data_IF_622023973369
#
_entry.id   IF_622023973369
#
_cell.length_a   1.000
_cell.length_b   1.000
_cell.length_c   1.000
_cell.angle_alpha   90.00
_cell.angle_beta   90.00
_cell.angle_gamma   90.00
#
_symmetry.space_group_name_H-M   'P 1'
#
loop_
_entity.id
_entity.type
_entity.pdbx_description
1 polymer ?
#
# COMPACT_ATOMS: atom_id res chain seq x y z
N UNK A 1 -5.18 -16.37 -14.04
CA UNK A 1 -5.85 -15.87 -13.00
C UNK A 1 -6.61 -14.95 -13.12
N UNK A 2 -8.07 -14.22 -13.06
CA UNK A 2 -8.94 -12.93 -13.46
C UNK A 2 -8.29 -12.42 -12.01
N UNK A 3 -8.10 -11.21 -12.13
CA UNK A 3 -7.78 -10.38 -11.21
C UNK A 3 -9.56 -10.06 -10.41
N UNK A 4 -9.21 -10.06 -9.37
CA UNK A 4 -10.95 -9.82 -8.48
C UNK A 4 -10.88 -8.62 -7.49
N UNK A 5 -11.68 -8.00 -7.47
CA UNK A 5 -12.15 -6.85 -6.22
C UNK A 5 -12.22 -7.15 -5.07
N UNK A 6 -11.30 -7.32 -4.19
CA UNK A 6 -11.37 -8.02 -3.09
C UNK A 6 -12.57 -7.15 -1.92
N UNK A 7 -13.61 -7.98 -1.64
CA UNK A 7 -14.12 -7.33 -0.21
C UNK A 7 -13.33 -6.30 0.99
N UNK A 8 -14.00 -4.98 0.96
CA UNK A 8 -13.09 -4.57 2.26
C UNK A 8 -13.63 -5.33 3.41
N UNK A 9 -12.20 -5.12 4.32
CA UNK A 9 -11.91 -6.37 5.64
C UNK A 9 -12.58 -5.74 7.04
N UNK A 10 -13.20 -4.39 6.24
CA UNK A 10 -13.93 -3.80 7.57
C UNK A 10 -15.71 -3.15 7.12
N UNK A 11 -16.64 -2.55 7.66
CA UNK A 11 -17.91 -1.15 7.33
C UNK A 11 -16.95 0.14 6.37
N UNK A 12 -17.41 0.18 5.52
CA UNK A 12 -17.00 1.44 4.79
C UNK A 12 -17.56 2.70 5.97
N UNK A 13 -17.83 2.91 7.25
CA UNK A 13 -17.82 3.43 8.18
C UNK A 13 -16.75 3.61 9.42
N UNK A 14 -15.98 2.38 9.23
CA UNK A 14 -15.50 1.80 10.61
C UNK A 14 -13.98 2.56 10.70
N UNK A 15 -13.35 3.51 9.11
CA UNK A 15 -11.91 4.01 9.86
C UNK A 15 -12.58 5.66 10.32
N UNK A 16 -13.69 5.80 10.03
CA UNK A 16 -13.90 7.29 10.71
C UNK A 16 -13.40 7.43 12.22
N UNK A 17 -13.11 8.82 12.38
CA UNK A 17 -12.77 10.00 11.83
C UNK A 17 -12.06 10.30 10.76
N UNK A 18 -10.63 9.15 10.68
CA UNK A 18 -9.67 9.28 9.56
C UNK A 18 -9.57 9.45 8.35
N UNK A 19 -10.91 8.47 7.81
CA UNK A 19 -11.16 8.09 7.03
C UNK A 19 -12.19 8.04 6.49
N UNK A 20 -12.94 8.92 5.72
CA UNK A 20 -14.19 8.48 5.64
C UNK A 20 -15.19 7.47 4.66
N UNK A 21 -16.42 7.52 4.83
CA UNK A 21 -16.84 6.74 3.91
C UNK A 21 -16.66 7.08 2.72
N UNK A 22 -17.27 7.99 2.31
CA UNK A 22 -16.89 8.87 0.88
C UNK A 22 -15.70 8.40 0.35
N UNK A 23 -14.65 8.72 0.63
CA UNK A 23 -12.81 8.45 0.61
C UNK A 23 -13.31 6.47 -0.17
N UNK A 24 -13.70 5.90 1.38
CA UNK A 24 -13.65 4.62 0.66
C UNK A 24 -14.49 3.45 -0.73
N UNK A 25 -15.74 4.59 -0.45
CA UNK A 25 -16.52 4.44 -2.17
C UNK A 25 -16.43 4.63 -3.19
N UNK A 26 -15.61 5.81 -3.38
CA UNK A 26 -14.91 6.19 -4.71
C UNK A 26 -13.75 5.53 -4.90
N UNK A 27 -12.45 5.30 -3.80
CA UNK A 27 -10.94 4.66 -3.58
C UNK A 27 -11.18 3.29 -4.10
N UNK A 28 -11.89 2.89 -3.06
CA UNK A 28 -12.39 1.27 -3.56
C UNK A 28 -13.46 0.61 -4.51
N UNK A 29 -14.68 1.50 -4.51
CA UNK A 29 -15.97 1.04 -5.01
C UNK A 29 -15.93 1.73 -6.64
N UNK A 30 -14.91 2.72 -7.24
CA UNK A 30 -14.42 3.14 -8.57
C UNK A 30 -13.07 3.09 -9.17
N UNK A 31 -11.90 3.93 -8.35
CA UNK A 31 -10.61 3.60 -8.38
C UNK A 31 -9.99 2.12 -8.58
N UNK A 32 -10.06 1.26 -7.30
CA UNK A 32 -9.71 -0.10 -7.51
C UNK A 32 -10.11 -1.21 -8.36
N UNK A 33 -11.39 -0.43 -8.35
CA UNK A 33 -12.40 -1.69 -9.45
C UNK A 33 -12.10 -0.98 -11.08
N UNK A 34 -11.63 0.22 -11.08
CA UNK A 34 -10.95 0.13 -12.83
C UNK A 34 -10.28 -0.51 -13.08
N UNK A 35 -8.84 -0.60 -11.64
CA UNK A 35 -7.60 -1.03 -12.21
C UNK A 35 -7.93 -2.39 -12.15
N UNK A 36 -9.02 -3.44 -11.53
CA UNK A 36 -9.16 -4.94 -11.76
C UNK A 36 -9.85 -5.17 -13.05
N UNK A 37 -10.62 -4.15 -13.69
CA UNK A 37 -11.64 -4.13 -15.00
C UNK A 37 -10.46 -4.05 -16.32
N UNK A 38 -9.43 -3.10 -16.21
CA UNK A 38 -9.01 -2.90 -17.50
C UNK A 38 -7.66 -3.65 -17.50
N UNK A 39 -7.36 -4.57 -15.97
CA UNK A 39 -5.85 -5.22 -15.88
C UNK A 39 -5.81 -6.01 -16.35
N UNK A 40 -8.08 -6.98 -15.65
CA UNK A 40 -8.12 -8.12 -16.54
C UNK A 40 -8.12 -8.49 -17.82
N UNK A 41 -8.63 -7.51 -18.90
CA UNK A 41 -8.54 -6.70 -19.93
C UNK A 41 -7.38 -6.74 -20.61
N UNK A 42 -6.40 -6.13 -20.04
CA UNK A 42 -4.77 -5.96 -20.55
C UNK A 42 -3.26 -7.18 -20.07
N UNK A 43 -4.20 -8.20 -19.00
CA UNK A 43 -3.61 -9.17 -19.12
C UNK A 43 -3.70 -10.23 -19.90
N UNK A 44 -5.34 -10.28 -20.59
CA UNK A 44 -6.06 -11.39 -20.92
C UNK A 44 -5.60 -10.99 -22.88
N UNK A 45 -4.79 -9.65 -23.04
CA UNK A 45 -4.61 -9.32 -24.33
C UNK A 45 -2.84 -9.53 -24.34
N UNK A 46 -2.54 -9.81 -23.34
CA UNK A 46 -0.86 -10.23 -23.35
C UNK A 46 -0.58 -10.81 -22.72
N UNK A 47 -1.65 -12.50 -22.94
CA UNK A 47 -2.06 -13.97 -22.68
C UNK A 47 -1.21 -14.04 -21.43
N UNK A 48 -1.72 -13.05 -20.26
CA UNK A 48 -1.02 -13.49 -18.87
C UNK A 48 -2.11 -13.62 -17.78
N UNK A 49 -3.13 -14.20 -18.38
CA UNK A 49 -4.32 -13.74 -17.39
C UNK A 49 -4.54 -15.06 -16.50
N UNK A 50 -3.69 -16.13 -16.89
CA UNK A 50 -3.46 -17.44 -16.17
C UNK A 50 -2.77 -17.27 -15.19
N UNK A 51 -1.62 -15.85 -14.64
CA UNK A 51 -1.08 -15.54 -14.02
C UNK A 51 -1.00 -14.88 -12.80
N UNK A 52 -0.18 -14.91 -11.49
CA UNK A 52 -1.05 -14.05 -10.35
C UNK A 52 -0.60 -12.69 -10.52
N UNK A 53 -1.31 -11.89 -9.35
CA UNK A 53 -0.99 -10.78 -10.01
C UNK A 53 0.25 -10.57 -9.91
N UNK A 54 1.05 -10.59 -8.90
CA UNK A 54 2.40 -10.37 -8.50
C UNK A 54 3.16 -10.93 -9.88
N UNK A 55 2.79 -11.54 -10.50
CA UNK A 55 3.94 -12.31 -11.69
C UNK A 55 3.47 -11.29 -12.82
N UNK A 56 2.31 -10.74 -13.30
CA UNK A 56 1.91 -10.10 -14.14
C UNK A 56 2.54 -8.36 -13.87
N UNK A 57 2.50 -8.14 -12.40
CA UNK A 57 3.22 -6.81 -11.99
C UNK A 57 4.71 -7.13 -12.74
N UNK A 58 5.44 -8.33 -12.56
CA UNK A 58 6.90 -8.20 -12.39
C UNK A 58 7.16 -8.46 -13.72
N UNK A 59 6.63 -9.09 -14.42
CA UNK A 59 6.79 -9.50 -15.77
C UNK A 59 6.35 -8.23 -16.94
N UNK A 60 5.35 -7.40 -16.80
CA UNK A 60 5.14 -6.18 -17.55
C UNK A 60 6.02 -4.84 -16.74
N UNK A 61 6.52 -4.95 -15.91
CA UNK A 61 7.63 -3.82 -15.67
C UNK A 61 8.51 -3.70 -16.50
N UNK A 62 8.22 -2.42 -17.40
CA UNK A 62 9.50 -1.98 -18.27
C UNK A 62 9.59 -2.69 -19.91
N UNK A 63 7.87 -3.01 -20.35
CA UNK A 63 7.49 -4.05 -21.00
C UNK A 63 6.02 -3.50 -21.39
N UNK A 64 5.38 -3.32 -20.62
CA UNK A 64 4.05 -2.84 -21.00
C UNK A 64 3.49 -1.60 -20.07
N UNK A 65 3.89 -0.58 -20.07
CA UNK A 65 3.05 0.06 -19.11
C UNK A 65 1.65 0.36 -18.75
N UNK A 66 0.95 0.16 -19.59
CA UNK A 66 -0.66 -0.01 -19.54
C UNK A 66 -1.34 -0.93 -18.77
N UNK A 67 -0.69 -2.47 -18.74
CA UNK A 67 -0.70 -3.28 -18.13
C UNK A 67 -0.24 -3.40 -16.48
N UNK A 68 1.23 -2.80 -16.63
CA UNK A 68 1.70 -3.01 -15.65
C UNK A 68 1.03 -1.60 -14.59
N UNK A 69 0.89 -0.77 -14.91
CA UNK A 69 0.15 0.25 -14.13
C UNK A 69 -1.13 -0.49 -13.29
N UNK A 70 -2.31 -0.93 -14.40
CA UNK A 70 -3.34 -1.89 -14.07
C UNK A 70 -2.94 -2.78 -12.56
N UNK A 71 -2.15 -3.52 -13.03
CA UNK A 71 -1.82 -4.73 -12.34
C UNK A 71 -1.07 -4.44 -10.81
N UNK A 72 0.25 -3.30 -11.19
CA UNK A 72 0.60 -3.17 -9.74
C UNK A 72 -0.24 -2.17 -8.93
N UNK A 73 -1.28 -1.36 -9.26
CA UNK A 73 -2.19 -0.45 -8.83
C UNK A 73 -3.19 -1.62 -7.99
N UNK A 74 -3.67 -2.67 -8.65
CA UNK A 74 -4.74 -3.86 -8.00
C UNK A 74 -3.86 -4.17 -7.02
N UNK A 75 -2.51 -5.08 -7.44
CA UNK A 75 -1.71 -5.40 -5.96
C UNK A 75 -1.59 -4.46 -5.05
N UNK A 76 -1.19 -3.12 -5.08
CA UNK A 76 -0.80 -1.68 -4.53
C UNK A 76 -2.24 -1.91 -3.27
N UNK A 77 -3.28 -1.79 -3.58
CA UNK A 77 -4.60 -1.94 -3.12
C UNK A 77 -5.36 -2.92 -2.49
N UNK A 78 -4.76 -4.53 -3.12
CA UNK A 78 -5.28 -5.46 -2.20
C UNK A 78 -4.98 -5.57 -0.90
N UNK A 79 -3.77 -4.70 -0.44
CA UNK A 79 -2.52 -4.82 0.47
C UNK A 79 -2.99 -3.36 1.24
N UNK A 80 -3.32 -2.65 0.51
CA UNK A 80 -4.05 -1.53 1.45
C UNK A 80 -5.10 -1.70 1.96
N UNK A 81 -6.42 -1.59 1.70
CA UNK A 81 -7.44 -2.15 2.75
C UNK A 81 -6.90 -2.80 3.91
N UNK A 82 -5.82 -4.24 3.48
CA UNK A 82 -5.48 -5.02 4.62
C UNK A 82 -4.61 -4.05 5.90
N UNK A 83 -3.92 -2.93 5.62
CA UNK A 83 -2.68 -2.68 6.05
C UNK A 83 -3.54 -1.58 6.90
N UNK A 84 -5.07 -1.22 7.06
CA UNK A 84 -6.01 -0.63 7.48
C UNK A 84 -6.89 -1.39 8.23
N UNK A 85 -7.29 -0.92 9.66
CA UNK A 85 -8.07 -1.53 10.75
C UNK A 85 -8.40 -0.33 11.46
N UNK A 86 -9.83 -0.34 11.56
CA UNK A 86 -10.66 0.30 12.88
C UNK A 86 -9.63 0.16 14.48
N UNK A 87 -9.18 1.33 15.36
CA UNK A 87 -8.21 1.34 16.09
C UNK A 87 -6.93 0.98 15.97
N UNK A 88 -6.51 0.79 14.80
CA UNK A 88 -5.41 0.38 14.25
C UNK A 88 -3.51 1.80 14.54
N UNK A 89 -2.70 1.57 14.14
CA UNK A 89 -1.50 2.67 14.72
C UNK A 89 -1.09 2.65 15.61
N UNK A 90 -0.70 3.80 15.92
CA UNK A 90 0.25 3.74 17.20
C UNK A 90 1.47 2.83 17.35
N UNK A 91 2.23 3.09 18.53
CA UNK A 91 3.85 2.91 18.83
C UNK A 91 3.86 1.36 19.48
N UNK A 92 2.34 0.39 19.47
CA UNK A 92 2.70 -0.45 20.19
C UNK A 92 2.88 -1.54 18.72
N UNK A 93 3.88 -1.99 18.70
CA UNK A 93 4.42 -3.05 17.58
C UNK A 93 3.84 -4.17 17.96
N UNK A 94 4.30 -5.75 17.33
CA UNK A 94 4.65 -6.87 17.68
C UNK A 94 5.91 -7.01 17.52
N UNK A 95 6.21 -7.75 18.78
CA UNK A 95 7.36 -7.78 19.25
C UNK A 95 9.05 -7.87 18.07
N UNK A 96 8.34 -9.02 17.30
CA UNK A 96 9.37 -9.29 16.27
C UNK A 96 9.81 -8.21 15.11
N UNK A 97 8.61 -7.56 15.03
CA UNK A 97 8.62 -6.12 14.29
C UNK A 97 9.01 -4.95 14.94
N UNK A 98 8.82 -4.69 15.97
CA UNK A 98 9.26 -3.99 16.95
C UNK A 98 11.07 -4.00 17.06
N UNK A 99 11.72 -5.32 17.39
CA UNK A 99 12.72 -5.06 17.45
C UNK A 99 14.00 -5.12 15.99
N UNK A 100 12.90 -5.28 14.61
CA UNK A 100 13.32 -4.79 13.21
C UNK A 100 13.50 -3.49 13.00
N UNK A 101 12.21 -2.69 13.66
CA UNK A 101 11.90 -0.96 13.40
C UNK A 101 12.79 -0.39 14.17
N UNK A 102 13.48 -1.09 15.91
CA UNK A 102 14.21 -0.63 16.36
C UNK A 102 16.15 -0.10 15.78
N UNK A 103 16.24 -1.79 15.21
CA UNK A 103 17.33 -2.19 14.69
C UNK A 103 17.80 -1.78 13.24
N UNK A 104 16.92 -1.63 12.56
CA UNK A 104 17.15 -1.03 10.81
C UNK A 104 16.88 0.01 11.03
N UNK A 105 15.53 1.16 11.72
CA UNK A 105 15.01 2.53 11.64
C UNK A 105 15.62 3.21 12.56
N UNK A 106 15.90 2.75 13.80
CA UNK A 106 16.22 3.34 15.10
C UNK A 106 15.54 3.89 16.03
N UNK A 107 13.96 2.73 15.75
CA UNK A 107 12.84 3.13 16.79
C UNK A 107 11.96 3.62 16.06
N UNK A 108 10.83 3.50 16.51
CA UNK A 108 9.30 4.16 16.28
C UNK A 108 9.00 5.51 16.17
N UNK A 109 9.86 6.22 16.84
CA UNK A 109 9.72 7.99 15.74
C UNK A 109 10.30 8.23 14.68
N UNK A 110 11.50 7.59 14.91
CA UNK A 110 12.06 7.84 13.57
C UNK A 110 11.50 6.79 12.50
N UNK A 111 11.07 5.66 12.39
CA UNK A 111 10.19 5.26 11.82
C UNK A 111 9.14 6.31 11.09
N UNK A 112 8.26 6.60 11.86
CA UNK A 112 7.67 7.49 12.01
C UNK A 112 7.44 8.84 11.31
N UNK A 113 8.85 9.49 11.29
CA UNK A 113 8.60 10.68 10.56
C UNK A 113 9.62 10.28 9.43
N UNK A 114 10.39 9.31 9.18
CA UNK A 114 10.97 8.99 7.74
C UNK A 114 9.46 8.25 7.44
N UNK A 115 8.73 7.82 7.32
CA UNK A 115 7.47 7.22 6.70
C UNK A 115 6.87 8.33 6.37
N UNK A 116 6.52 9.54 6.98
CA UNK A 116 5.43 10.74 6.80
C UNK A 116 6.63 11.41 5.91
N UNK A 117 7.62 11.64 6.06
CA UNK A 117 8.34 12.20 5.10
C UNK A 117 8.53 11.41 3.52
N UNK A 118 8.45 10.47 3.34
CA UNK A 118 8.81 9.65 2.24
C UNK A 118 7.36 10.23 1.83
N UNK A 119 5.91 9.72 2.29
CA UNK A 119 4.93 10.26 1.79
C UNK A 119 4.67 11.50 1.37
N UNK A 120 5.23 12.38 2.10
CA UNK A 120 5.19 14.36 1.61
C UNK A 120 5.69 14.45 1.00
N UNK A 121 6.98 13.67 0.72
CA UNK A 121 7.87 14.57 0.00
C UNK A 121 8.03 13.47 -1.83
N UNK A 122 6.83 12.56 -1.67
CA UNK A 122 6.79 11.76 -3.22
C UNK A 122 6.16 13.06 -3.82
N UNK A 123 6.88 13.62 -4.89
CA UNK A 123 6.31 14.40 -6.31
C UNK A 123 5.22 13.84 -6.88
N UNK A 124 4.13 14.20 -7.12
CA UNK A 124 3.07 13.97 -7.82
C UNK A 124 2.24 12.97 -7.28
N UNK A 125 1.40 11.54 -8.02
CA UNK A 125 1.05 10.49 -7.38
C UNK A 125 1.85 9.78 -7.10
N UNK A 126 1.53 9.03 -5.84
CA UNK A 126 2.60 7.25 -5.81
C UNK A 126 1.91 6.98 -4.52
N UNK A 127 3.26 6.87 -3.98
CA UNK A 127 3.02 5.69 -3.15
C UNK A 127 4.38 5.77 -1.56
N UNK A 128 4.03 5.99 -0.27
CA UNK A 128 5.15 5.59 0.42
C UNK A 128 5.45 4.49 1.04
N UNK A 129 6.26 3.41 1.24
CA UNK A 129 6.78 1.51 1.52
C UNK A 129 7.30 1.62 2.72
N UNK A 130 7.00 1.12 3.61
CA UNK A 130 8.68 -0.13 4.44
C UNK A 130 8.17 -1.32 3.61
N UNK A 131 9.61 -1.67 3.81
CA UNK A 131 9.53 -3.07 3.09
C UNK A 131 10.72 -3.80 3.50
N UNK A 132 10.80 -4.97 3.41
CA UNK A 132 11.90 -6.25 3.75
C UNK A 132 12.88 -5.72 2.61
N UNK A 133 14.24 -5.84 2.23
CA UNK A 133 15.09 -6.59 1.29
C UNK A 133 16.65 -6.87 1.95
N UNK A 134 16.55 -8.02 1.74
CA UNK A 134 18.20 -8.83 1.88
C UNK A 134 18.02 -8.99 3.74
N UNK A 135 17.07 -9.21 4.19
CA UNK A 135 16.48 -9.54 5.65
C UNK A 135 16.44 -8.45 6.62
N UNK A 136 16.24 -6.71 6.16
CA UNK A 136 16.45 -5.59 6.55
C UNK A 136 15.28 -4.81 6.19
N UNK A 137 14.43 -4.40 6.55
CA UNK A 137 13.54 -3.12 6.64
C UNK A 137 14.01 -1.81 6.22
N UNK A 138 13.37 -1.12 5.03
CA UNK A 138 13.58 0.19 4.62
C UNK A 138 12.19 0.85 3.84
N UNK A 139 12.48 2.24 4.42
CA UNK A 139 11.24 2.85 3.61
C UNK A 139 11.81 3.67 3.24
N UNK A 140 11.08 3.58 1.82
CA UNK A 140 11.11 3.94 0.46
C UNK A 140 9.42 4.71 -0.54
N UNK A 141 9.94 5.44 -1.48
CA UNK A 141 8.61 5.91 -1.90
C UNK A 141 9.14 5.48 -3.51
N UNK A 142 7.81 5.45 -4.27
CA UNK A 142 7.92 4.93 -5.42
C UNK A 142 7.08 5.96 -6.27
N UNK A 143 6.73 6.58 -7.96
CA UNK A 143 5.74 6.81 -8.54
C UNK A 143 4.16 6.19 -9.11
N UNK A 144 3.80 7.10 -9.27
CA UNK A 144 2.52 5.96 -9.61
C UNK A 144 1.90 5.07 -8.98
N UNK A 145 2.13 3.51 -9.56
CA UNK A 145 1.63 2.72 -9.31
C UNK A 145 2.30 1.44 -9.19
N UNK A 146 4.13 2.00 -9.27
CA UNK A 146 5.29 1.40 -8.93
C UNK A 146 5.41 1.24 -7.80
N UNK A 147 5.57 -0.17 -7.42
CA UNK A 147 5.90 -0.21 -5.66
C UNK A 147 7.17 -1.22 -5.45
N UNK A 148 7.58 -2.32 -4.82
CA UNK A 148 8.96 -2.72 -4.72
C UNK A 148 9.14 -3.82 -4.70
N UNK A 149 8.35 -4.77 -5.36
CA UNK A 149 8.25 -5.93 -5.55
C UNK A 149 9.33 -5.87 -7.11
N UNK A 150 8.90 -4.98 -7.45
CA UNK A 150 9.45 -4.76 -9.14
C UNK A 150 11.31 -4.00 -9.23
N UNK A 151 11.81 -4.04 -7.63
CA UNK A 151 13.10 -3.80 -6.92
C UNK A 151 13.75 -4.35 -6.41
N UNK A 152 13.10 -5.61 -6.54
CA UNK A 152 13.58 -7.03 -5.27
C UNK A 152 13.33 -6.81 -4.04
N UNK A 153 12.38 -6.05 -3.51
CA UNK A 153 12.03 -5.93 -1.90
C UNK A 153 10.51 -6.19 -1.90
N UNK A 154 10.18 -6.69 -0.95
CA UNK A 154 9.26 -7.14 -0.29
C UNK A 154 8.13 -6.21 0.33
N UNK A 155 7.24 -5.76 0.16
CA UNK A 155 6.64 -4.28 0.66
C UNK A 155 5.46 -5.48 1.96
N UNK A 156 5.88 -4.78 2.64
CA UNK A 156 4.81 -4.88 4.84
C UNK A 156 4.34 -3.91 4.69
N UNK A 157 4.11 -2.61 4.24
CA UNK A 157 3.35 -1.94 4.55
C UNK A 157 3.72 -0.76 3.41
N UNK A 158 2.82 -0.46 3.10
CA UNK A 158 2.24 1.10 1.80
C UNK A 158 1.39 2.08 2.05
N UNK A 159 1.59 3.22 1.90
CA UNK A 159 0.04 3.88 1.94
C UNK A 159 0.12 4.90 0.56
N UNK A 160 -1.44 5.08 0.31
CA UNK A 160 -1.50 5.75 -1.23
C UNK A 160 -0.93 7.23 -0.83
N UNK A 161 -0.62 7.93 -1.45
CA UNK A 161 -0.35 9.56 -1.66
C UNK A 161 -1.13 9.98 -3.01
N UNK A 162 -1.76 9.24 -3.48
CA UNK A 162 -2.40 10.16 -4.81
C UNK A 162 -3.88 10.71 -4.19
N UNK A 163 -3.99 12.14 -4.85
CA UNK A 163 -4.87 12.67 -4.43
C UNK A 163 -6.00 12.37 -3.96
N UNK A 164 -6.40 11.40 -4.83
CA UNK A 164 -7.91 10.89 -4.65
C UNK A 164 -8.04 9.88 -3.03
N UNK A 165 -6.77 9.28 -2.65
CA UNK A 165 -6.85 8.26 -1.51
C UNK A 165 -7.16 9.18 -0.05
N UNK A 166 -7.03 11.03 -0.48
CA UNK A 166 -6.88 11.84 1.03
C UNK A 166 -8.03 13.00 0.82
N UNK A 167 -7.72 13.70 -0.66
CA UNK A 167 -8.45 14.93 -0.94
C UNK A 167 -9.65 15.14 -0.59
N UNK A 168 -10.78 13.33 -0.45
CA UNK A 168 -11.93 14.76 0.36
C UNK A 168 -11.96 14.49 1.70
N UNK A 169 -11.23 13.93 2.31
CA UNK A 169 -11.01 14.32 3.87
C UNK A 169 -9.85 15.03 4.82
N UNK A 170 -9.23 15.36 3.73
CA UNK A 170 -7.71 16.31 3.99
C UNK A 170 -7.07 17.27 3.16
N UNK A 171 -8.07 17.52 2.03
CA UNK A 171 -7.63 18.87 0.73
C UNK A 171 -6.27 18.24 0.35
N UNK A 172 -5.44 19.70 0.46
CA UNK A 172 -3.83 19.44 0.24
C UNK A 172 -3.01 19.20 1.66
N UNK A 173 -3.84 18.74 2.58
CA UNK A 173 -2.85 18.86 3.54
C UNK A 173 -2.72 17.15 3.78
N UNK A 174 -1.67 16.29 3.14
CA UNK A 174 -1.00 15.12 2.45
C UNK A 174 0.07 15.26 4.15
N UNK A 175 0.45 15.50 4.53
CA UNK A 175 1.18 15.46 6.07
C UNK A 175 0.25 15.32 7.12
N UNK A 176 -0.79 15.77 7.02
CA UNK A 176 -1.97 15.61 8.27
C UNK A 176 -2.66 13.65 7.63
N UNK A 177 -3.01 13.52 6.71
CA UNK A 177 -3.43 12.49 6.34
C UNK A 177 -2.22 10.98 6.68
N UNK A 178 -1.40 10.74 5.95
CA UNK A 178 -0.24 10.19 6.50
C UNK A 178 0.07 10.00 8.21
N UNK A 179 0.11 11.52 9.19
CA UNK A 179 0.54 11.13 10.42
C UNK A 179 -0.84 10.20 10.95
N UNK A 180 -2.25 10.85 10.32
CA UNK A 180 -3.77 10.07 10.82
C UNK A 180 -3.52 8.38 10.16
N UNK A 181 -2.94 8.08 9.26
CA UNK A 181 -2.98 6.81 8.92
C UNK A 181 -1.67 6.00 9.73
N UNK A 182 -0.69 6.80 10.23
CA UNK A 182 0.01 5.85 11.25
C UNK A 182 0.00 5.95 12.61
N UNK A 183 -0.44 6.80 13.39
CA UNK A 183 -1.41 6.86 14.43
C UNK A 183 -2.22 6.31 14.83
N UNK A 184 -3.26 5.76 13.37
CA UNK A 184 -4.69 5.59 13.92
C UNK A 184 -5.25 4.39 13.20
N UNK A 185 -4.32 3.95 12.18
CA UNK A 185 -4.77 3.33 10.96
C UNK A 185 -4.46 1.96 10.73
N UNK A 186 -2.69 2.15 11.11
CA UNK A 186 -1.97 0.62 10.72
C UNK A 186 -2.79 -0.43 11.44
N UNK A 187 -2.66 -1.28 10.68
CA UNK A 187 -2.96 -2.76 11.26
C UNK A 187 -1.55 -3.50 11.23
N UNK A 188 -0.99 -3.45 12.32
CA UNK A 188 0.65 -3.87 12.60
C UNK A 188 0.30 -5.63 12.82
N UNK A 189 -1.05 -6.20 13.02
CA UNK A 189 -0.92 -7.95 12.89
C UNK A 189 -0.51 -8.00 11.38
N UNK A 190 -1.23 -7.51 10.70
CA UNK A 190 -0.87 -7.37 8.98
C UNK A 190 0.61 -7.54 8.35
N UNK A 191 0.94 -6.54 8.82
CA UNK A 191 2.60 -5.88 9.11
C UNK A 191 2.90 -6.92 9.18
N UNK A 192 3.06 -7.17 10.11
CA UNK A 192 4.09 -8.22 10.93
C UNK A 192 4.12 -10.14 9.84
N UNK A 193 2.29 -10.31 9.52
CA UNK A 193 2.22 -11.26 8.97
C UNK A 193 3.57 -11.57 7.62
N UNK A 194 3.03 -10.18 7.08
CA UNK A 194 3.99 -10.02 5.77
C UNK A 194 5.50 -10.00 5.91
N UNK A 195 5.78 -9.27 7.08
CA UNK A 195 7.38 -9.22 7.41
C UNK A 195 7.37 -10.76 8.10
N UNK A 196 6.95 -11.67 8.47
CA UNK A 196 7.50 -13.29 8.71
C UNK A 196 7.52 -13.63 7.46
N UNK A 197 6.59 -13.76 6.57
CA UNK A 197 6.16 -14.29 5.18
C UNK A 197 7.32 -13.81 4.07
N UNK A 198 8.42 -12.60 4.47
CA UNK A 198 9.04 -11.89 3.85
C UNK A 198 10.51 -12.34 4.02
N UNK A 199 10.65 -12.87 5.65
CA UNK A 199 11.57 -13.47 5.76
C UNK A 199 12.06 -14.97 5.63
N UNK A 200 10.87 -15.53 5.41
CA UNK A 200 11.10 -17.31 5.14
C UNK A 200 11.22 -17.68 4.20
#
# INVERSE_FOLDING_TARGET
MAFELPALPYDYEALQPYMSKETLEYHHDKHHKAYVDNGNKLAAEAGMGDLSVEEVVKQSFGKNAGLFNNAAQHYNHIHFWKWMKKGGGGNKLPGALQKAVDADLGGYDKFKADFVAAGTTQFGSGWAWLSVKDGKIAISKTPNGENPLVHGASPILGVDVWEHSYYIDYRNARPKYLEAFVDSLINWDYVLELYEKAKA
#
